data_IF_423576792122
#
_entry.id   IF_423576792122
#
_cell.length_a   1.000
_cell.length_b   1.000
_cell.length_c   1.000
_cell.angle_alpha   90.00
_cell.angle_beta   90.00
_cell.angle_gamma   90.00
#
_symmetry.space_group_name_H-M   'P 1'
#
loop_
_entity.id
_entity.type
_entity.pdbx_description
1 polymer ?
#
# COMPACT_ATOMS: atom_id res chain seq x y z
N UNK A 1 9.59 11.39 -0.92
CA UNK A 1 9.04 10.04 -1.31
C UNK A 1 8.26 9.71 -0.12
N UNK A 2 6.90 9.15 -0.22
CA UNK A 2 6.47 8.36 0.73
C UNK A 2 5.91 7.03 1.15
N UNK A 3 5.92 5.94 2.04
CA UNK A 3 5.60 5.00 1.93
C UNK A 3 3.93 5.17 2.41
N UNK A 4 3.47 4.68 1.24
CA UNK A 4 1.98 5.11 1.49
C UNK A 4 1.54 6.26 0.22
N UNK A 5 0.26 6.32 0.39
CA UNK A 5 -0.37 7.62 -0.30
C UNK A 5 -1.02 8.36 0.54
N UNK A 6 -1.48 9.71 -0.18
CA UNK A 6 -1.79 11.26 0.92
C UNK A 6 -3.15 11.12 -0.19
N UNK A 7 -3.87 11.46 1.21
CA UNK A 7 -5.51 12.03 0.71
C UNK A 7 -6.27 12.96 1.37
N UNK A 8 -6.08 14.37 0.90
CA UNK A 8 -6.79 15.66 1.60
C UNK A 8 -5.79 15.87 2.56
N UNK A 9 -4.77 16.10 2.40
CA UNK A 9 -3.37 16.18 3.37
C UNK A 9 -3.45 14.72 4.39
N UNK A 10 -4.34 13.86 4.54
CA UNK A 10 -3.51 12.47 5.55
C UNK A 10 -2.76 11.81 4.80
N UNK A 11 -2.00 10.89 5.84
CA UNK A 11 -1.28 10.19 4.77
C UNK A 11 -1.57 8.33 5.66
N UNK A 12 -1.96 7.57 4.30
CA UNK A 12 -2.10 6.55 4.79
C UNK A 12 -1.52 5.76 4.51
N UNK A 13 -1.62 4.29 5.23
CA UNK A 13 -1.69 4.11 6.82
C UNK A 13 -0.93 5.30 7.54
N UNK A 14 -2.00 5.27 8.89
CA UNK A 14 -1.84 6.18 10.04
C UNK A 14 -0.59 5.63 10.37
N UNK A 15 -0.01 5.89 11.27
CA UNK A 15 0.71 5.65 12.68
C UNK A 15 0.72 4.64 13.14
N UNK A 16 -0.61 3.99 13.73
CA UNK A 16 -0.87 3.22 14.51
C UNK A 16 -1.13 1.76 13.73
N UNK A 17 -1.62 2.05 12.40
CA UNK A 17 -1.80 0.60 11.61
C UNK A 17 -0.51 0.73 10.64
N UNK A 18 1.29 1.10 10.82
CA UNK A 18 2.10 1.19 10.40
C UNK A 18 3.11 0.49 11.35
N UNK A 19 3.80 -0.06 11.09
CA UNK A 19 5.02 -0.77 11.77
C UNK A 19 6.16 0.12 11.97
N UNK A 20 6.18 1.32 11.33
CA UNK A 20 7.37 2.63 11.03
C UNK A 20 6.54 3.79 10.81
N UNK A 21 7.23 4.56 12.17
CA UNK A 21 6.76 6.34 12.18
C UNK A 21 6.98 6.79 10.77
N UNK A 22 6.05 8.05 10.48
CA UNK A 22 5.66 9.21 9.54
C UNK A 22 7.38 9.38 9.17
N UNK A 23 8.39 9.87 10.17
CA UNK A 23 9.86 10.03 9.90
C UNK A 23 10.54 8.83 8.65
N UNK A 24 10.76 7.83 9.12
CA UNK A 24 11.22 6.44 9.15
C UNK A 24 10.33 6.49 7.31
N UNK A 25 8.79 6.49 7.26
CA UNK A 25 8.09 6.80 5.89
C UNK A 25 8.50 7.88 5.02
N UNK A 26 9.13 8.19 5.19
CA UNK A 26 9.48 9.24 4.69
C UNK A 26 10.66 9.96 3.99
N UNK A 27 11.23 10.04 2.70
CA UNK A 27 12.70 10.03 2.21
C UNK A 27 12.39 11.24 1.37
N UNK A 28 13.59 12.35 1.65
CA UNK A 28 13.55 13.60 0.82
C UNK A 28 15.12 13.03 0.29
N UNK A 29 14.99 13.34 -1.02
CA UNK A 29 15.80 13.23 -2.41
C UNK A 29 16.28 15.03 -2.97
N UNK A 30 17.44 15.14 -2.10
CA UNK A 30 18.03 16.69 -2.32
C UNK A 30 19.03 16.70 -3.21
N UNK A 31 20.15 17.38 -4.29
CA UNK A 31 21.25 18.05 -4.44
C UNK A 31 21.96 16.36 -5.09
N UNK A 32 23.21 17.22 -5.13
CA UNK A 32 24.13 16.53 -6.31
C UNK A 32 24.73 15.03 -5.59
N UNK A 33 24.26 14.75 -4.95
CA UNK A 33 24.72 13.67 -4.02
C UNK A 33 24.30 12.23 -4.91
N UNK A 34 24.62 11.00 -4.40
CA UNK A 34 24.56 9.67 -5.20
C UNK A 34 23.14 9.01 -5.27
N UNK A 35 21.91 10.03 -5.23
CA UNK A 35 20.52 9.13 -5.40
C UNK A 35 20.22 8.34 -6.45
N UNK A 36 21.07 8.57 -7.48
CA UNK A 36 20.73 7.75 -8.69
C UNK A 36 20.95 6.04 -8.23
N UNK A 37 21.62 5.92 -7.00
CA UNK A 37 21.65 4.57 -6.83
C UNK A 37 20.06 4.03 -6.07
N UNK A 38 19.77 5.08 -4.80
CA UNK A 38 18.83 4.86 -3.83
C UNK A 38 17.75 4.01 -4.29
N UNK A 39 17.72 2.80 -4.35
CA UNK A 39 16.24 2.30 -4.34
C UNK A 39 15.28 2.44 -3.01
N UNK A 40 13.78 3.24 -3.53
CA UNK A 40 12.85 3.16 -2.71
C UNK A 40 11.65 1.88 -2.51
N UNK A 41 11.69 1.52 -1.52
CA UNK A 41 10.64 -0.24 -1.69
C UNK A 41 8.96 0.80 -0.74
N UNK A 42 8.22 0.06 -1.05
CA UNK A 42 7.08 0.74 0.02
C UNK A 42 6.59 -0.51 0.15
N UNK A 43 6.10 -0.85 1.42
CA UNK A 43 5.85 -1.87 2.22
C UNK A 43 4.08 -1.85 2.23
N UNK A 44 3.42 -0.76 0.99
CA UNK A 44 2.11 -0.63 0.88
C UNK A 44 1.87 -1.40 -0.49
N UNK A 45 0.96 -1.06 -1.12
CA UNK A 45 0.80 -1.64 -2.82
C UNK A 45 1.15 -0.15 -3.44
N UNK A 46 1.53 1.15 -2.63
CA UNK A 46 1.51 2.25 -3.04
C UNK A 46 2.66 2.97 -2.40
N UNK A 47 2.57 3.99 -3.54
CA UNK A 47 4.03 4.85 -2.75
C UNK A 47 4.06 5.95 -3.38
N UNK A 48 3.84 7.35 -2.98
CA UNK A 48 3.78 8.32 -3.24
C UNK A 48 5.48 9.37 -3.38
N UNK A 49 5.19 9.92 -4.57
CA UNK A 49 6.37 10.82 -5.17
C UNK A 49 5.92 12.24 -5.33
N UNK A 50 6.26 12.90 -4.26
CA UNK A 50 5.83 14.42 -4.63
C UNK A 50 7.54 15.17 -4.90
N UNK A 51 7.41 16.27 -5.53
CA UNK A 51 8.24 16.43 -6.63
C UNK A 51 8.06 17.55 -6.73
N UNK A 52 9.45 18.68 -6.75
CA UNK A 52 9.89 19.89 -7.50
C UNK A 52 10.83 19.78 -8.02
N UNK A 53 11.30 20.47 -9.53
CA UNK A 53 12.11 20.81 -10.41
C UNK A 53 12.08 22.39 -10.77
N UNK A 54 13.36 22.79 -10.22
CA UNK A 54 13.30 24.40 -9.90
C UNK A 54 13.88 24.98 -11.18
N UNK A 55 14.55 24.24 -11.95
CA UNK A 55 15.22 24.81 -13.30
C UNK A 55 14.99 24.07 -14.83
N UNK A 56 14.22 24.74 -15.75
CA UNK A 56 14.53 24.58 -17.09
C UNK A 56 15.62 23.55 -17.33
N UNK A 57 15.49 22.66 -18.21
CA UNK A 57 16.34 21.32 -18.63
C UNK A 57 17.27 20.65 -17.51
N UNK A 58 16.60 20.65 -16.07
CA UNK A 58 17.11 20.14 -14.76
C UNK A 58 15.97 18.87 -14.95
N UNK A 59 16.17 17.46 -14.59
CA UNK A 59 15.11 16.88 -13.89
C UNK A 59 15.67 15.73 -13.84
N UNK A 60 14.82 14.30 -13.32
CA UNK A 60 15.32 12.92 -12.76
C UNK A 60 14.44 12.10 -13.99
N UNK A 61 14.71 11.04 -13.20
CA UNK A 61 13.82 9.46 -14.16
C UNK A 61 13.98 8.73 -13.15
N UNK A 62 12.57 8.15 -12.51
CA UNK A 62 12.01 7.28 -11.98
C UNK A 62 12.02 5.71 -12.76
N UNK A 63 12.36 4.71 -12.23
CA UNK A 63 11.73 3.49 -12.57
C UNK A 63 11.23 2.73 -11.40
N UNK A 64 9.80 2.71 -12.07
CA UNK A 64 9.10 1.41 -10.91
C UNK A 64 8.92 -0.05 -11.11
N UNK A 65 9.40 -0.85 -9.94
CA UNK A 65 8.83 -2.40 -10.00
C UNK A 65 7.84 -2.41 -9.03
N UNK A 66 7.35 -3.20 -9.39
CA UNK A 66 5.76 -4.11 -9.03
C UNK A 66 6.73 -5.35 -8.29
N UNK A 67 6.64 -5.50 -6.92
CA UNK A 67 6.88 -6.94 -6.02
C UNK A 67 5.88 -7.03 -5.56
N UNK A 68 5.42 -8.13 -5.89
CA UNK A 68 4.18 -9.28 -4.81
C UNK A 68 4.42 -8.83 -3.24
N UNK A 69 3.41 -8.36 -3.29
CA UNK A 69 3.26 -8.57 -1.73
C UNK A 69 2.34 -9.34 -1.60
N UNK A 70 2.90 -10.41 -0.36
CA UNK A 70 2.22 -11.83 -0.14
C UNK A 70 1.36 -11.66 0.77
N UNK A 71 1.31 -10.06 1.71
CA UNK A 71 0.27 -10.14 3.01
C UNK A 71 0.11 -8.58 2.83
N UNK A 72 -1.11 -8.56 1.88
CA UNK A 72 -1.63 -6.88 1.90
C UNK A 72 -3.10 -6.70 2.91
N UNK A 73 -2.50 -5.67 3.59
CA UNK A 73 -3.18 -5.49 5.03
C UNK A 73 -3.75 -3.78 4.09
N UNK A 74 -2.97 -2.88 4.00
CA UNK A 74 -3.50 -1.38 3.57
C UNK A 74 -3.49 -1.88 1.53
N UNK A 75 -4.37 -1.48 1.39
CA UNK A 75 -4.77 -1.69 -0.17
C UNK A 75 -4.84 0.16 -1.01
N UNK A 76 -4.39 0.38 -1.66
CA UNK A 76 -5.08 1.35 -2.63
C UNK A 76 -5.27 0.73 -4.00
N UNK A 77 -6.85 0.43 -4.32
CA UNK A 77 -7.10 0.32 -5.86
C UNK A 77 -7.51 1.05 -6.26
N UNK A 78 -6.73 1.54 -7.69
CA UNK A 78 -7.13 2.17 -8.75
C UNK A 78 -7.74 1.69 -9.68
N UNK A 79 -7.51 0.59 -9.81
CA UNK A 79 -8.25 -0.08 -11.37
C UNK A 79 -9.49 -1.32 -10.36
N UNK A 80 -10.26 -1.46 -11.61
CA UNK A 80 -11.73 -2.57 -10.97
C UNK A 80 -11.57 -3.70 -11.32
N UNK A 81 -10.37 -4.38 -11.67
CA UNK A 81 -10.24 -5.46 -12.75
C UNK A 81 -10.19 -7.04 -11.53
N UNK A 82 -9.57 -6.88 -10.74
CA UNK A 82 -8.93 -7.77 -9.64
C UNK A 82 -9.53 -7.80 -8.30
N UNK A 83 -9.78 -8.98 -7.70
CA UNK A 83 -10.70 -9.01 -6.22
C UNK A 83 -9.45 -8.95 -5.07
N UNK A 84 -9.83 -7.99 -4.03
CA UNK A 84 -8.61 -8.22 -2.81
C UNK A 84 -8.68 -8.76 -2.00
N UNK A 85 -8.06 -9.71 -1.37
CA UNK A 85 -8.76 -10.60 0.28
C UNK A 85 -7.45 -9.51 1.06
N UNK A 86 -8.05 -9.19 2.12
CA UNK A 86 -7.62 -8.20 2.94
C UNK A 86 -7.85 -9.21 4.46
N UNK A 87 -6.97 -9.40 5.06
CA UNK A 87 -6.51 -10.05 6.43
C UNK A 87 -5.44 -9.15 6.77
N UNK A 88 -5.84 -9.03 8.41
CA UNK A 88 -4.82 -8.41 9.76
C UNK A 88 -4.16 -9.67 10.15
N UNK A 89 -3.71 -11.03 9.22
CA UNK A 89 -3.12 -11.91 9.31
C UNK A 89 -2.52 -12.56 11.26
N UNK A 90 -3.62 -12.54 11.93
CA UNK A 90 -3.80 -12.47 13.36
C UNK A 90 -2.88 -11.67 14.09
N UNK A 91 -2.49 -10.51 13.20
CA UNK A 91 -1.77 -9.41 13.92
C UNK A 91 -3.06 -8.68 14.67
N UNK A 92 -2.84 -7.83 15.67
CA UNK A 92 -3.67 -6.12 16.22
C UNK A 92 -3.73 -5.29 15.51
N UNK A 93 -3.89 -5.07 14.07
CA UNK A 93 -3.58 -3.85 13.52
C UNK A 93 -5.19 -3.79 12.59
N UNK A 94 -5.57 -2.43 12.03
CA UNK A 94 -6.60 -2.12 10.96
C UNK A 94 -6.01 -2.56 9.83
N UNK A 95 -7.01 -3.50 8.61
CA UNK A 95 -7.01 -3.22 7.34
C UNK A 95 -7.38 -1.94 7.00
N UNK A 96 -6.95 -1.50 5.83
CA UNK A 96 -7.57 -0.67 4.83
C UNK A 96 -7.72 -1.11 3.49
N UNK A 97 -8.66 -0.47 3.20
CA UNK A 97 -9.07 -0.36 1.70
C UNK A 97 -9.83 1.02 1.15
N UNK A 98 -8.93 1.79 -0.12
CA UNK A 98 -9.13 2.96 -0.58
C UNK A 98 -9.44 2.46 -2.20
N UNK A 99 -10.70 2.90 -2.42
CA UNK A 99 -10.66 2.80 -4.07
C UNK A 99 -10.85 3.94 -4.68
N UNK A 100 -10.23 4.69 -5.36
CA UNK A 100 -10.00 5.85 -5.99
C UNK A 100 -11.31 6.03 -7.26
N UNK A 101 -12.04 7.01 -7.01
CA UNK A 101 -12.91 6.57 -8.14
C UNK A 101 -12.45 6.72 -10.17
N UNK A 102 -12.98 6.16 -10.32
CA UNK A 102 -14.63 5.29 -10.88
C UNK A 102 -14.83 3.92 -9.74
N UNK A 103 -13.72 3.61 -8.57
CA UNK A 103 -13.90 2.46 -8.65
C UNK A 103 -14.85 1.96 -7.41
N UNK A 104 -15.51 1.29 -7.61
CA UNK A 104 -16.89 0.25 -6.68
C UNK A 104 -16.21 -0.78 -5.84
N UNK A 105 -16.47 -0.92 -4.93
CA UNK A 105 -16.22 -1.41 -3.81
C UNK A 105 -17.04 -2.83 -3.31
N UNK A 106 -17.28 -4.01 -3.84
CA UNK A 106 -18.28 -5.29 -3.48
C UNK A 106 -17.00 -5.77 -2.41
N UNK A 107 -18.26 -6.54 -0.89
CA UNK A 107 -17.84 -7.29 -0.84
C UNK A 107 -18.20 -8.71 -1.56
N UNK A 108 -17.26 -9.93 -1.27
CA UNK A 108 -17.75 -10.60 -2.06
C UNK A 108 -18.34 -12.14 -0.94
N UNK A 109 -16.66 -11.87 -0.02
CA UNK A 109 -17.39 -12.44 1.23
C UNK A 109 -16.72 -12.05 2.37
N UNK A 110 -17.05 -12.26 3.51
CA UNK A 110 -16.01 -11.90 5.06
C UNK A 110 -16.35 -12.50 6.36
N UNK A 111 -15.07 -12.96 6.61
CA UNK A 111 -14.92 -13.77 8.06
C UNK A 111 -14.42 -12.50 9.16
N UNK A 112 -15.50 -12.69 10.27
CA UNK A 112 -15.13 -11.94 11.64
C UNK A 112 -15.03 -13.02 12.67
N UNK A 113 -13.95 -12.67 13.21
CA UNK A 113 -13.53 -13.37 14.73
C UNK A 113 -12.98 -14.69 14.29
N UNK A 114 -11.91 -15.75 14.85
CA UNK A 114 -11.78 -16.85 14.98
C UNK A 114 -12.63 -17.87 16.06
N UNK A 115 -13.54 -17.96 15.28
CA UNK A 115 -14.11 -19.38 16.30
C UNK A 115 -13.61 -20.77 15.92
N UNK A 116 -13.37 -20.91 17.67
CA UNK A 116 -12.06 -21.82 17.62
C UNK A 116 -12.94 -23.39 17.48
N UNK A 117 -14.30 -23.25 16.59
CA UNK A 117 -14.91 -24.58 16.52
C UNK A 117 -15.51 -24.86 15.40
N UNK A 118 -15.38 -25.74 14.44
CA UNK A 118 -15.69 -26.18 13.14
C UNK A 118 -16.01 -24.96 12.29
N UNK A 119 -15.39 -24.41 11.32
CA UNK A 119 -15.84 -24.00 10.41
C UNK A 119 -15.32 -24.55 8.90
N UNK A 120 -16.56 -24.74 8.67
CA UNK A 120 -17.00 -24.92 7.39
C UNK A 120 -15.41 -24.40 6.43
N UNK A 121 -14.87 -24.38 5.42
CA UNK A 121 -13.84 -24.11 5.04
C UNK A 121 -14.90 -23.20 3.76
N UNK A 122 -15.07 -22.09 3.99
CA UNK A 122 -15.68 -21.15 2.84
C UNK A 122 -14.66 -20.57 2.08
N UNK A 123 -14.53 -21.43 0.98
CA UNK A 123 -13.62 -21.65 -0.26
C UNK A 123 -13.11 -19.69 -0.48
N UNK A 124 -12.20 -19.40 -0.07
CA UNK A 124 -11.49 -18.03 0.12
C UNK A 124 -11.66 -17.92 -1.59
N UNK A 125 -12.42 -16.67 -1.76
CA UNK A 125 -12.49 -16.59 -3.60
C UNK A 125 -11.45 -16.19 -3.86
N UNK A 126 -10.24 -15.90 -3.11
CA UNK A 126 -9.31 -14.74 -3.75
C UNK A 126 -8.26 -15.93 -4.25
N UNK A 127 -7.58 -15.87 -5.37
CA UNK A 127 -6.64 -16.72 -5.45
C UNK A 127 -5.05 -16.77 -4.45
N UNK A 128 -5.14 -17.70 -3.79
CA UNK A 128 -3.66 -18.02 -2.53
C UNK A 128 -2.72 -17.86 -4.16
N UNK A 129 -1.83 -16.61 -4.65
CA UNK A 129 -1.02 -17.27 -4.81
C UNK A 129 0.07 -17.72 -4.46
N UNK A 130 0.11 -18.92 -4.27
CA UNK A 130 1.50 -19.71 -3.65
C UNK A 130 3.03 -18.94 -3.91
#
# INVERSE_FOLDING_TARGET
>A
VIDGWELNGEVFPSESDHSLSMKERTNEFCGKNKWYRKTFTSSQNAALLQYRVPLRGKGFVISARYQKNPRPCNILSVSTTDPFTLRNYGRRINCTLVAVYPGVVQIIALGIGGSSHGVVHTTETGTLHK
#
